data_IF_545590687749
#
_entry.id   IF_545590687749
#
_cell.length_a   1.000
_cell.length_b   1.000
_cell.length_c   1.000
_cell.angle_alpha   90.00
_cell.angle_beta   90.00
_cell.angle_gamma   90.00
#
_symmetry.space_group_name_H-M   'P 1'
#
loop_
_entity.id
_entity.type
_entity.pdbx_description
1 polymer ?
#
# COMPACT_ATOMS: atom_id res chain seq x y z
N UNK A 1 8.72 15.09 -25.23
CA UNK A 1 8.65 14.96 -23.81
C UNK A 1 6.79 15.20 -23.86
N UNK A 2 6.12 13.72 -24.22
CA UNK A 2 4.41 13.91 -23.55
C UNK A 2 4.08 14.39 -22.51
N UNK A 3 3.76 15.93 -22.54
CA UNK A 3 3.03 16.43 -21.27
C UNK A 3 2.38 15.59 -20.82
N UNK A 4 2.31 14.73 -19.37
CA UNK A 4 1.50 13.71 -19.03
C UNK A 4 0.14 14.71 -17.81
N UNK A 5 0.25 16.40 -18.43
CA UNK A 5 -0.77 16.78 -17.51
C UNK A 5 0.06 17.12 -16.07
N UNK A 6 -1.04 18.12 -15.39
CA UNK A 6 -0.41 18.82 -14.04
C UNK A 6 -1.76 18.18 -13.11
N UNK A 7 -2.58 17.44 -13.31
CA UNK A 7 -3.24 16.79 -12.50
C UNK A 7 -2.91 15.95 -11.49
N UNK A 8 -3.29 15.31 -10.27
CA UNK A 8 -3.29 14.99 -9.39
C UNK A 8 -2.47 13.12 -9.44
N UNK A 9 -3.47 12.54 -10.75
CA UNK A 9 -3.16 11.22 -11.62
C UNK A 9 -2.00 11.59 -12.39
N UNK A 10 -1.84 12.28 -12.93
CA UNK A 10 -0.33 12.49 -13.35
C UNK A 10 0.91 12.43 -12.63
N UNK A 11 0.66 13.01 -11.34
CA UNK A 11 2.12 12.83 -10.75
C UNK A 11 2.21 10.74 -10.54
N UNK A 12 1.15 10.24 -10.11
CA UNK A 12 0.95 8.99 -9.79
C UNK A 12 1.95 8.07 -11.34
N UNK A 13 1.32 8.81 -12.57
CA UNK A 13 1.56 8.25 -13.93
C UNK A 13 3.02 8.36 -13.97
N UNK A 14 3.33 9.95 -13.90
CA UNK A 14 5.44 10.49 -13.65
C UNK A 14 6.05 9.50 -12.74
N UNK A 15 5.83 9.20 -11.96
CA UNK A 15 6.18 8.50 -10.35
C UNK A 15 6.66 7.15 -10.73
N UNK A 16 4.96 6.46 -11.46
CA UNK A 16 5.62 5.00 -12.18
C UNK A 16 6.05 4.91 -12.98
N UNK A 17 6.20 5.42 -14.21
CA UNK A 17 7.50 5.93 -15.34
C UNK A 17 8.91 6.05 -14.88
N UNK A 18 8.70 6.63 -13.60
CA UNK A 18 10.16 6.82 -13.07
C UNK A 18 10.54 5.51 -12.36
N UNK A 19 9.95 4.87 -12.03
CA UNK A 19 10.17 3.67 -10.92
C UNK A 19 10.41 2.61 -11.82
N UNK A 20 9.36 2.39 -12.58
CA UNK A 20 9.99 1.41 -13.97
C UNK A 20 11.44 1.87 -14.77
N UNK A 21 11.18 2.87 -14.96
CA UNK A 21 12.67 2.82 -16.03
C UNK A 21 14.24 3.12 -15.05
N UNK A 22 13.28 2.77 -13.51
CA UNK A 22 14.84 2.54 -12.58
C UNK A 22 14.95 1.13 -12.30
N UNK A 23 13.56 -0.16 -12.44
CA UNK A 23 13.72 -1.08 -12.11
C UNK A 23 14.41 -1.95 -13.74
N UNK A 24 14.08 -1.38 -14.83
CA UNK A 24 14.49 -2.01 -16.01
C UNK A 24 15.87 -1.78 -16.81
N UNK A 25 16.51 -0.42 -15.94
CA UNK A 25 18.10 0.26 -16.02
C UNK A 25 18.96 -0.77 -15.06
N UNK A 26 17.88 -1.20 -13.59
CA UNK A 26 19.06 -1.65 -12.90
C UNK A 26 19.53 -3.31 -13.68
N UNK A 27 21.54 -3.25 -13.48
CA UNK A 27 21.74 -4.27 -13.59
C UNK A 27 21.86 -5.94 -12.73
N UNK A 28 20.40 -5.97 -12.42
CA UNK A 28 20.24 -7.10 -11.77
C UNK A 28 19.21 -7.96 -11.93
N UNK A 29 18.85 -7.96 -13.14
CA UNK A 29 18.10 -9.01 -13.41
C UNK A 29 18.55 -9.93 -14.38
N UNK A 30 19.35 -10.86 -13.88
CA UNK A 30 20.18 -11.97 -15.35
C UNK A 30 19.41 -13.45 -15.30
N UNK A 31 19.07 -14.04 -14.53
CA UNK A 31 17.89 -15.20 -14.55
C UNK A 31 16.67 -14.98 -15.09
N UNK A 32 15.89 -15.91 -15.49
CA UNK A 32 14.38 -16.12 -15.88
C UNK A 32 13.60 -15.61 -14.97
N UNK A 33 14.36 -16.25 -13.23
CA UNK A 33 13.61 -16.02 -12.17
C UNK A 33 13.73 -14.81 -12.12
N UNK A 34 15.04 -13.76 -12.37
CA UNK A 34 14.79 -12.50 -11.76
C UNK A 34 13.75 -11.38 -12.79
N UNK A 35 13.70 -11.94 -14.17
CA UNK A 35 13.26 -11.43 -15.05
C UNK A 35 11.84 -11.55 -15.09
N UNK A 36 11.22 -12.67 -14.21
CA UNK A 36 9.64 -12.93 -13.98
C UNK A 36 9.48 -12.14 -12.21
N UNK A 37 10.66 -11.52 -11.50
CA UNK A 37 10.26 -10.86 -10.71
C UNK A 37 10.15 -9.30 -11.08
N UNK A 38 11.04 -9.08 -12.48
CA UNK A 38 10.87 -7.88 -13.22
C UNK A 38 9.53 -7.49 -13.53
N UNK A 39 9.22 -8.24 -13.89
CA UNK A 39 7.99 -8.19 -14.77
C UNK A 39 6.55 -8.47 -13.83
N UNK A 40 6.66 -9.35 -12.35
CA UNK A 40 5.89 -9.19 -11.95
C UNK A 40 5.49 -7.52 -11.17
N UNK A 41 6.84 -6.77 -10.63
CA UNK A 41 7.31 -5.70 -10.34
C UNK A 41 6.68 -4.36 -11.27
N UNK A 42 7.07 -4.58 -12.31
CA UNK A 42 5.93 -3.62 -13.60
C UNK A 42 4.80 -4.04 -13.11
N UNK A 43 3.88 -5.23 -13.17
CA UNK A 43 3.00 -5.23 -13.08
C UNK A 43 2.15 -5.00 -12.16
N UNK A 44 2.46 -5.27 -10.84
CA UNK A 44 2.17 -4.55 -9.63
C UNK A 44 1.84 -2.82 -9.61
N UNK A 45 3.82 -2.31 -9.70
CA UNK A 45 3.34 -1.03 -9.91
C UNK A 45 2.07 -0.40 -10.50
N UNK A 46 1.60 -1.02 -12.18
CA UNK A 46 0.72 -0.29 -12.99
C UNK A 46 -0.53 -1.09 -12.62
N UNK A 47 -1.40 -1.91 -11.74
CA UNK A 47 -2.06 -2.42 -11.58
C UNK A 47 -2.56 -2.13 -9.85
N UNK A 48 -1.87 -2.12 -8.73
CA UNK A 48 -2.19 -1.09 -7.39
C UNK A 48 -1.56 -0.07 -7.30
N UNK A 49 -2.13 0.79 -6.52
CA UNK A 49 -2.25 2.11 -5.97
C UNK A 49 -2.65 2.69 -4.50
N UNK A 50 -1.71 2.99 -3.93
CA UNK A 50 -2.00 3.57 -2.06
C UNK A 50 -2.11 5.23 -2.54
N UNK A 51 -3.82 5.72 -2.06
CA UNK A 51 -3.40 7.31 -1.98
C UNK A 51 -2.68 7.70 -1.12
N UNK A 52 -1.62 8.83 -1.20
CA UNK A 52 -0.91 9.42 0.32
C UNK A 52 -1.86 9.96 1.07
N UNK A 53 -1.86 9.64 2.33
CA UNK A 53 -2.54 10.31 3.28
C UNK A 53 -4.26 10.20 3.26
N UNK A 54 -4.41 8.74 2.79
CA UNK A 54 -5.84 8.83 2.42
C UNK A 54 -5.85 6.84 2.83
N UNK A 55 -6.95 6.46 3.84
CA UNK A 55 -7.34 5.27 3.68
C UNK A 55 -8.45 5.01 2.57
N UNK A 56 -8.32 5.02 1.22
CA UNK A 56 -8.95 4.74 -0.11
C UNK A 56 -9.14 3.92 -0.30
N UNK A 57 -10.38 2.90 -0.51
CA UNK A 57 -10.26 1.75 -1.28
C UNK A 57 -11.30 1.82 -2.77
N UNK A 58 -10.58 1.74 -3.51
CA UNK A 58 -11.22 0.89 -4.93
C UNK A 58 -10.54 0.08 -5.60
N UNK A 59 -11.57 -1.08 -5.54
CA UNK A 59 -11.45 -2.53 -5.79
C UNK A 59 -12.13 -2.74 -6.68
N UNK A 60 -11.56 -4.20 -8.18
CA UNK A 60 -12.42 -4.88 -9.05
C UNK A 60 -13.78 -5.15 -7.75
N UNK A 61 -14.93 -5.26 -8.94
CA UNK A 61 -16.26 -6.00 -7.97
C UNK A 61 -17.13 -4.98 -7.43
N UNK A 62 -16.59 -3.83 -7.81
CA UNK A 62 -17.27 -3.13 -7.23
C UNK A 62 -17.05 -2.09 -5.69
N UNK A 63 -16.13 -2.63 -5.22
CA UNK A 63 -16.14 -2.04 -3.84
C UNK A 63 -15.44 -0.63 -3.66
N UNK A 64 -15.44 -0.52 -2.79
CA UNK A 64 -14.88 1.44 -2.68
C UNK A 64 -15.44 1.54 -0.98
N UNK A 65 -14.60 2.46 -0.68
CA UNK A 65 -14.82 2.82 0.86
C UNK A 65 -13.20 3.88 1.02
N UNK A 66 -13.73 5.04 2.04
CA UNK A 66 -13.22 5.52 2.91
C UNK A 66 -13.34 6.15 3.65
N UNK A 67 -11.91 6.15 4.47
CA UNK A 67 -11.57 6.96 5.82
C UNK A 67 -10.18 7.63 5.92
N UNK A 68 -9.94 7.78 7.38
CA UNK A 68 -8.35 8.54 7.74
C UNK A 68 -8.12 9.84 7.12
N UNK A 69 -8.91 10.74 6.95
CA UNK A 69 -8.89 11.98 6.10
C UNK A 69 -8.43 12.74 8.20
N UNK A 70 -8.20 13.66 7.86
CA UNK A 70 -7.44 14.09 9.01
C UNK A 70 -8.32 15.50 9.47
N UNK A 71 -8.76 15.96 10.26
CA UNK A 71 -9.50 16.85 10.64
C UNK A 71 -9.43 18.18 10.11
N UNK A 72 -8.19 18.61 10.02
CA UNK A 72 -7.67 19.48 9.07
C UNK A 72 -7.57 19.29 7.40
N UNK A 73 -7.66 18.57 6.79
CA UNK A 73 -8.03 18.27 5.89
C UNK A 73 -9.13 18.92 4.87
N UNK A 74 -9.12 19.78 4.26
CA UNK A 74 -10.53 20.62 3.79
C UNK A 74 -11.28 19.63 3.10
N UNK A 75 -12.76 19.71 2.98
CA UNK A 75 -13.72 19.03 2.00
C UNK A 75 -12.93 19.11 0.51
N UNK A 76 -12.37 20.21 -0.11
CA UNK A 76 -11.72 19.99 -0.86
C UNK A 76 -10.83 19.50 -1.15
N UNK A 77 -9.98 19.09 -0.76
CA UNK A 77 -8.55 18.09 -0.91
C UNK A 77 -9.16 16.82 -0.73
N UNK A 78 -10.01 16.59 0.46
CA UNK A 78 -10.97 14.79 0.63
C UNK A 78 -11.26 14.77 -0.95
N UNK A 79 -12.13 15.63 -1.60
CA UNK A 79 -12.73 15.64 -3.04
C UNK A 79 -12.11 15.14 -4.10
N UNK A 80 -11.04 15.72 -4.04
CA UNK A 80 -9.54 15.91 -4.91
C UNK A 80 -8.76 14.46 -4.64
N UNK A 81 -8.38 14.40 -3.71
CA UNK A 81 -7.97 12.86 -3.36
C UNK A 81 -8.92 11.62 -3.72
N UNK A 82 -9.93 11.96 -3.55
CA UNK A 82 -10.63 10.51 -3.84
C UNK A 82 -11.39 10.65 -5.11
N UNK A 83 -11.18 11.71 -5.87
CA UNK A 83 -11.26 11.56 -7.45
C UNK A 83 -10.13 11.20 -8.18
N UNK A 84 -9.04 11.11 -7.69
CA UNK A 84 -7.92 10.71 -8.19
C UNK A 84 -7.75 9.37 -8.43
N UNK A 85 -8.82 8.61 -6.95
CA UNK A 85 -8.39 7.13 -7.00
C UNK A 85 -10.05 6.62 -7.63
N UNK A 86 -11.14 7.63 -7.97
CA UNK A 86 -11.73 7.10 -9.25
C UNK A 86 -11.55 7.36 -10.71
N UNK A 87 -10.54 8.52 -10.88
CA UNK A 87 -10.17 8.50 -11.78
C UNK A 87 -8.69 7.43 -12.64
N UNK A 88 -8.02 7.04 -11.26
CA UNK A 88 -7.07 5.91 -11.61
C UNK A 88 -7.48 4.16 -11.63
N UNK A 89 -8.73 4.32 -11.14
CA UNK A 89 -9.55 3.26 -11.21
C UNK A 89 -10.24 3.25 -12.70
N UNK A 90 -11.28 4.04 -12.88
CA UNK A 90 -11.17 4.10 -14.33
C UNK A 90 -10.25 3.78 -15.63
N UNK A 91 -8.97 3.61 -15.26
CA UNK A 91 -7.52 3.00 -15.79
C UNK A 91 -7.41 3.91 -17.25
N UNK A 92 -8.11 4.53 -17.85
CA UNK A 92 -7.65 5.66 -18.99
C UNK A 92 -7.05 6.94 -18.56
N UNK A 93 -5.89 6.84 -18.67
CA UNK A 93 -4.68 8.31 -18.07
C UNK A 93 -3.86 8.49 -18.86
N UNK A 94 -3.60 9.93 -19.36
CA UNK A 94 -2.76 10.16 -20.40
C UNK A 94 -1.10 9.86 -19.95
N UNK A 95 -0.34 9.37 -20.57
CA UNK A 95 0.77 8.88 -20.12
C UNK A 95 0.64 7.52 -19.79
N UNK A 96 -0.37 7.14 -19.43
CA UNK A 96 -0.15 5.73 -18.95
C UNK A 96 0.43 4.66 -19.39
N UNK A 97 1.58 3.57 -19.01
CA UNK A 97 2.08 2.21 -19.88
C UNK A 97 0.78 2.23 -20.96
N UNK A 98 1.09 1.94 -22.49
CA UNK A 98 0.01 1.44 -23.38
C UNK A 98 -0.09 -0.09 -22.79
N UNK A 99 0.38 -0.99 -22.31
CA UNK A 99 -0.09 -2.19 -21.73
C UNK A 99 -0.96 -2.43 -20.75
N UNK A 100 -1.29 -1.11 -19.74
CA UNK A 100 -2.21 -1.15 -18.70
C UNK A 100 -3.20 0.26 -19.10
N UNK A 101 -3.21 1.01 -20.41
CA UNK A 101 -4.45 1.53 -20.50
C UNK A 101 -5.49 0.85 -20.34
N UNK A 102 -6.80 1.72 -20.25
CA UNK A 102 -7.87 0.93 -19.89
C UNK A 102 -7.91 -0.13 -19.05
N UNK A 103 -6.80 0.05 -17.91
CA UNK A 103 -6.90 -0.97 -16.75
C UNK A 103 -6.95 -0.24 -15.78
N UNK A 104 -8.07 -0.89 -14.54
CA UNK A 104 -8.01 0.03 -13.39
C UNK A 104 -6.21 -0.14 -12.23
N UNK A 105 -6.68 0.84 -12.01
CA UNK A 105 -5.12 0.98 -11.08
C UNK A 105 -6.38 0.55 -9.75
N UNK A 106 -6.06 -0.81 -9.17
CA UNK A 106 -6.71 -0.76 -8.23
C UNK A 106 -6.25 0.02 -6.54
N UNK A 107 -6.67 0.87 -6.13
CA UNK A 107 -6.45 1.63 -4.65
C UNK A 107 -6.84 0.74 -3.53
N UNK A 108 -6.03 0.69 -2.98
CA UNK A 108 -5.54 0.04 -1.71
C UNK A 108 -5.88 1.41 -0.10
N UNK A 109 -6.54 0.97 0.80
CA UNK A 109 -6.01 1.70 2.04
C UNK A 109 -5.59 0.42 2.95
N UNK A 110 -5.99 0.43 4.60
CA UNK A 110 -5.15 -0.42 5.27
C UNK A 110 -6.64 -0.87 6.57
N UNK A 111 -6.40 -1.42 7.13
CA UNK A 111 -7.38 -2.47 8.16
C UNK A 111 -6.97 -2.03 9.37
N UNK A 112 -5.41 -2.12 9.28
CA UNK A 112 -4.80 -1.99 10.65
C UNK A 112 -3.38 -0.97 10.64
N UNK A 113 -2.64 0.55 11.41
CA UNK A 113 -2.11 0.56 11.16
C UNK A 113 -1.08 0.77 12.34
N UNK A 114 0.46 0.13 12.08
CA UNK A 114 1.57 0.03 13.07
C UNK A 114 2.26 1.55 12.58
N UNK A 115 2.97 2.09 14.04
CA UNK A 115 3.03 3.18 14.20
C UNK A 115 4.18 3.18 15.00
N UNK A 116 5.59 2.49 14.70
CA UNK A 116 6.62 2.38 15.83
C UNK A 116 6.94 3.03 16.51
N UNK A 117 7.55 3.35 17.69
CA UNK A 117 7.61 4.08 18.77
C UNK A 117 7.01 5.50 19.02
N UNK A 118 5.99 5.46 18.58
CA UNK A 118 4.74 6.86 18.92
C UNK A 118 5.17 7.28 19.84
N UNK A 119 5.38 8.29 20.43
CA UNK A 119 5.77 9.16 22.11
C UNK A 119 7.03 9.36 22.76
N UNK A 120 7.97 8.83 22.03
CA UNK A 120 9.50 9.60 22.34
C UNK A 120 9.84 9.06 23.22
N UNK A 121 9.38 7.81 23.84
CA UNK A 121 10.09 7.27 24.94
C UNK A 121 10.94 5.79 24.48
N UNK A 122 12.01 5.63 24.89
CA UNK A 122 12.92 4.20 25.25
C UNK A 122 11.68 3.06 24.26
N UNK A 123 11.97 2.76 23.80
CA UNK A 123 11.65 1.60 22.67
C UNK A 123 11.51 0.15 23.87
N UNK A 124 10.41 -0.16 24.26
CA UNK A 124 9.83 -1.43 24.93
C UNK A 124 9.33 -2.32 23.78
N UNK A 125 10.38 -3.15 22.87
CA UNK A 125 10.60 -3.92 22.04
C UNK A 125 8.96 -5.05 22.41
N UNK A 126 9.13 -5.68 23.62
CA UNK A 126 8.03 -6.37 24.11
C UNK A 126 6.65 -5.72 24.31
N UNK A 127 6.31 -4.67 24.81
CA UNK A 127 5.06 -3.87 24.53
C UNK A 127 4.99 -4.10 23.40
N UNK A 128 5.69 -2.98 22.37
CA UNK A 128 5.38 -2.91 20.80
C UNK A 128 5.12 -4.26 20.25
N UNK A 129 5.66 -5.59 20.81
CA UNK A 129 4.92 -6.73 20.18
C UNK A 129 4.15 -6.83 20.30
N UNK A 130 3.60 -6.75 21.40
CA UNK A 130 2.23 -7.43 22.05
C UNK A 130 1.13 -6.31 21.59
N UNK A 131 1.23 -5.17 21.37
CA UNK A 131 -0.04 -4.53 21.27
C UNK A 131 0.38 -4.06 19.42
N UNK A 132 1.34 -4.35 18.91
CA UNK A 132 1.12 -4.46 17.56
C UNK A 132 0.18 -6.28 17.06
N UNK A 133 0.74 -7.07 17.78
CA UNK A 133 -0.18 -8.38 17.64
C UNK A 133 -1.82 -8.42 18.05
N UNK A 134 -2.22 -6.99 18.63
CA UNK A 134 -3.26 -7.34 19.76
C UNK A 134 -4.00 -5.81 18.18
N UNK A 135 -3.43 -5.29 17.87
CA UNK A 135 -4.02 -4.28 16.95
C UNK A 135 -4.34 -5.31 15.40
N UNK A 136 -3.65 -5.72 15.47
CA UNK A 136 -3.92 -7.05 13.89
C UNK A 136 -4.83 -7.71 14.42
N UNK A 137 -4.66 -8.31 15.26
CA UNK A 137 -5.74 -9.14 15.74
C UNK A 137 -7.22 -8.79 15.99
N UNK A 138 -7.21 -7.60 16.73
CA UNK A 138 -8.83 -6.82 16.52
C UNK A 138 -8.97 -6.39 15.37
N UNK A 139 -8.27 -6.35 14.11
CA UNK A 139 -8.77 -5.82 12.75
C UNK A 139 -9.41 -7.04 12.73
N UNK A 140 -9.14 -7.98 12.56
CA UNK A 140 -9.90 -9.29 12.20
C UNK A 140 -11.18 -9.52 12.78
N UNK A 141 -11.08 -8.94 14.30
CA UNK A 141 -12.76 -9.18 14.90
C UNK A 141 -13.92 -8.16 14.85
N UNK A 142 -13.03 -6.89 13.95
CA UNK A 142 -14.07 -5.56 14.33
C UNK A 142 -14.64 -5.44 13.13
N UNK A 143 -15.58 -4.76 12.65
CA UNK A 143 -15.87 -3.64 11.67
C UNK A 143 -15.12 -2.99 11.18
N UNK A 144 -13.59 -2.72 11.73
CA UNK A 144 -12.20 -2.23 10.92
C UNK A 144 -11.94 -2.70 9.82
N UNK A 145 -12.10 -4.08 9.49
CA UNK A 145 -12.12 -4.98 8.36
C UNK A 145 -12.76 -4.25 6.99
N UNK A 146 -12.46 -3.80 6.54
CA UNK A 146 -13.35 -3.16 5.60
C UNK A 146 -12.96 -3.85 4.17
N UNK A 147 -11.82 -4.45 4.06
CA UNK A 147 -11.38 -4.65 3.01
C UNK A 147 -12.39 -5.78 2.40
N UNK A 148 -12.48 -6.73 0.88
CA UNK A 148 -13.20 -7.18 0.49
C UNK A 148 -13.24 -8.71 1.76
N UNK A 149 -12.17 -8.84 1.51
CA UNK A 149 -11.67 -9.98 2.52
C UNK A 149 -11.80 -9.79 3.63
N UNK A 150 -12.98 -10.46 4.62
CA UNK A 150 -12.95 -10.59 6.03
C UNK A 150 -12.17 -11.28 6.42
N UNK A 151 -11.20 -12.34 6.09
CA UNK A 151 -10.36 -13.10 6.19
C UNK A 151 -8.71 -12.53 6.12
N UNK A 152 -8.94 -11.48 5.58
CA UNK A 152 -7.48 -10.59 5.51
C UNK A 152 -7.31 -9.53 5.58
N UNK A 153 -6.39 -8.90 6.51
CA UNK A 153 -5.81 -7.66 7.28
C UNK A 153 -4.64 -7.14 6.29
N UNK A 154 -5.65 -5.73 5.93
CA UNK A 154 -3.89 -5.06 5.32
C UNK A 154 -3.34 -4.05 6.78
N UNK A 155 -2.02 -4.09 6.67
CA UNK A 155 -1.79 -3.48 7.56
C UNK A 155 -0.71 -2.50 6.87
N UNK A 156 -0.98 -1.18 7.56
CA UNK A 156 0.39 -0.12 7.18
C UNK A 156 1.33 0.02 8.24
N UNK A 157 2.51 0.35 7.18
CA UNK A 157 3.57 0.90 8.07
C UNK A 157 4.47 1.75 7.12
N UNK A 158 5.83 2.21 8.32
CA UNK A 158 6.55 2.93 7.14
C UNK A 158 7.92 2.64 7.26
N UNK A 159 8.40 2.52 6.38
CA UNK A 159 9.94 2.10 6.29
C UNK A 159 10.92 3.07 7.31
N UNK A 160 10.74 4.16 7.66
CA UNK A 160 11.51 5.29 8.22
C UNK A 160 10.99 4.93 10.08
N UNK A 161 10.20 3.76 10.17
CA UNK A 161 10.15 3.48 11.52
C UNK A 161 11.14 2.25 11.98
N UNK A 162 11.97 1.56 11.31
CA UNK A 162 12.38 0.32 11.49
C UNK A 162 13.79 0.80 10.69
N UNK A 163 14.54 2.00 10.90
CA UNK A 163 15.81 2.14 10.63
C UNK A 163 16.87 2.16 11.33
N UNK A 164 16.46 1.25 12.85
CA UNK A 164 18.01 1.02 13.20
C UNK A 164 17.66 -0.59 13.44
N UNK A 165 18.75 -1.43 13.84
CA UNK A 165 18.67 -2.72 14.10
C UNK A 165 17.42 -3.35 14.97
N UNK A 166 17.78 -2.67 15.95
CA UNK A 166 16.96 -2.82 17.32
C UNK A 166 15.38 -2.53 16.92
N UNK A 167 15.15 -1.66 16.03
CA UNK A 167 13.41 -1.70 15.34
C UNK A 167 13.15 -2.64 14.80
N UNK A 168 14.55 -2.82 13.97
CA UNK A 168 14.19 -4.19 12.35
C UNK A 168 13.57 -5.22 13.31
N UNK A 169 14.34 -5.55 14.52
CA UNK A 169 13.94 -6.91 15.15
C UNK A 169 12.92 -6.88 15.83
N UNK A 170 11.74 -5.94 15.85
CA UNK A 170 10.76 -5.41 16.56
C UNK A 170 9.57 -6.40 15.49
N UNK A 171 10.18 -5.80 13.88
CA UNK A 171 9.38 -6.45 12.91
C UNK A 171 9.70 -7.88 12.98
N UNK A 172 10.60 -8.06 13.29
CA UNK A 172 10.87 -9.99 13.06
C UNK A 172 10.30 -10.42 13.98
N UNK A 173 9.93 -9.99 15.51
CA UNK A 173 9.65 -10.59 16.39
C UNK A 173 8.10 -10.76 15.96
N UNK A 174 7.07 -9.85 15.89
CA UNK A 174 5.90 -9.39 15.32
C UNK A 174 5.69 -10.17 14.10
N UNK A 175 6.44 -10.63 13.07
CA UNK A 175 5.99 -11.38 12.05
C UNK A 175 6.03 -12.61 12.84
N UNK A 176 7.11 -13.32 13.72
CA UNK A 176 7.15 -14.49 14.15
C UNK A 176 6.12 -15.10 15.00
N UNK A 177 5.92 -14.33 15.99
CA UNK A 177 4.68 -14.05 17.12
C UNK A 177 3.54 -14.60 15.75
N UNK A 178 2.95 -13.23 15.25
CA UNK A 178 1.73 -13.46 14.28
C UNK A 178 1.39 -15.00 13.53
N UNK A 179 2.78 -15.52 12.94
CA UNK A 179 3.01 -17.10 12.43
C UNK A 179 2.77 -17.88 13.67
N UNK A 180 3.37 -17.72 14.68
CA UNK A 180 3.43 -18.57 15.61
C UNK A 180 1.49 -18.68 16.12
N UNK A 181 0.77 -17.14 16.46
CA UNK A 181 -0.75 -17.53 16.77
C UNK A 181 -1.31 -18.13 15.41
N UNK A 182 -0.80 -18.74 14.15
CA UNK A 182 -1.24 -18.90 12.83
C UNK A 182 -2.20 -18.48 11.95
N UNK A 183 -1.36 -16.76 12.00
CA UNK A 183 -1.55 -16.19 10.61
C UNK A 183 -0.41 -16.55 9.45
N UNK A 184 -1.34 -16.16 8.15
CA UNK A 184 -0.33 -16.37 7.28
C UNK A 184 -0.17 -14.77 6.63
N UNK A 185 0.99 -14.60 6.01
CA UNK A 185 1.90 -13.55 5.16
C UNK A 185 1.32 -14.00 3.61
N UNK A 186 0.59 -12.63 3.20
CA UNK A 186 0.62 -12.62 1.60
C UNK A 186 0.85 -11.14 1.15
N UNK A 187 0.64 -10.95 0.13
CA UNK A 187 1.05 -9.68 -1.04
C UNK A 187 0.13 -9.03 -0.89
N UNK A 188 -0.16 -7.72 -1.64
CA UNK A 188 -1.52 -7.29 -2.52
C UNK A 188 -1.94 -7.65 -3.36
N UNK A 189 -1.19 -8.05 -4.44
CA UNK A 189 -1.42 -8.86 -5.71
C UNK A 189 -2.13 -9.97 -5.85
N UNK A 190 -2.36 -10.73 -4.23
CA UNK A 190 -2.87 -12.03 -3.87
C UNK A 190 -4.55 -11.61 -3.17
N UNK A 191 -4.71 -10.24 -3.01
CA UNK A 191 -6.04 -9.80 -2.22
C UNK A 191 -6.93 -9.95 -2.95
N UNK A 192 -7.79 -11.07 -2.22
CA UNK A 192 -9.22 -11.22 -3.23
C UNK A 192 -10.34 -11.20 -2.40
#
# INVERSE_FOLDING_TARGET
MEACGNAITSDFVRGAKHVEAGLQSANAYSTDADKALLDKAIHDLWSYVRLPCSNAWKLPGGFSASSGFRVVDSQAERSARLGAADAMFAGTLPCRNPLYQGKPWSSFGWDAEWKLGRGGVLLDANREKCNVVNNIANAFDLKANRGLNKNAVVLLTHDYFFDTLDKAMVMRDVIAELQLVGYAFSTIDKYK
#
